data_IF_809920513476
#
_entry.id   IF_809920513476
#
_cell.length_a   1.000
_cell.length_b   1.000
_cell.length_c   1.000
_cell.angle_alpha   90.00
_cell.angle_beta   90.00
_cell.angle_gamma   90.00
#
_symmetry.space_group_name_H-M   'P 1'
#
loop_
_entity.id
_entity.type
_entity.pdbx_description
1 polymer ?
#
# COMPACT_ATOMS: atom_id res chain seq x y z
N UNK A 1 16.87 70.96 35.12
CA UNK A 1 16.55 70.99 36.81
C UNK A 1 16.87 69.87 37.11
N UNK A 2 18.18 69.43 37.62
CA UNK A 2 18.16 69.22 39.17
C UNK A 2 17.70 67.79 39.26
N UNK A 3 18.32 66.74 39.84
CA UNK A 3 18.92 66.63 40.69
C UNK A 3 19.37 65.38 41.16
N UNK A 4 20.49 64.26 41.51
CA UNK A 4 21.60 64.59 42.68
C UNK A 4 20.37 62.26 43.15
N UNK A 5 21.22 61.80 43.09
CA UNK A 5 22.80 61.58 44.01
C UNK A 5 22.48 60.48 44.95
N UNK A 6 23.20 59.46 44.70
CA UNK A 6 24.10 58.58 45.69
C UNK A 6 23.44 57.89 46.88
N UNK A 7 23.96 56.94 47.08
CA UNK A 7 25.36 56.00 47.50
C UNK A 7 24.69 55.04 48.43
N UNK A 8 25.59 54.09 47.75
CA UNK A 8 26.89 53.52 48.92
C UNK A 8 26.13 52.67 49.61
N UNK A 9 26.79 51.37 50.04
CA UNK A 9 27.29 50.71 50.28
C UNK A 9 27.79 49.84 51.23
N UNK A 10 27.97 48.52 50.49
CA UNK A 10 29.22 47.74 51.65
C UNK A 10 28.60 46.77 52.55
N UNK A 11 29.13 45.46 52.30
CA UNK A 11 29.96 44.89 52.86
C UNK A 11 28.57 43.34 53.45
N UNK A 12 29.11 42.60 53.86
CA UNK A 12 30.71 41.71 53.88
C UNK A 12 29.89 40.30 53.56
N UNK A 13 30.76 39.33 52.94
CA UNK A 13 31.38 38.13 53.42
C UNK A 13 31.29 37.11 54.45
N UNK A 14 31.12 35.90 53.86
CA UNK A 14 31.41 34.58 54.17
C UNK A 14 29.79 33.84 54.58
N UNK A 15 29.76 32.77 54.05
CA UNK A 15 31.13 31.56 54.58
C UNK A 15 30.62 30.20 53.36
N UNK A 16 31.55 29.64 53.10
CA UNK A 16 31.80 28.53 52.33
C UNK A 16 30.80 27.27 53.07
N UNK A 17 30.21 26.71 51.54
CA UNK A 17 29.15 25.76 51.83
C UNK A 17 29.51 25.07 50.29
N UNK A 18 30.21 24.24 50.71
CA UNK A 18 30.64 22.85 49.16
C UNK A 18 29.13 22.21 50.00
N UNK A 19 28.68 22.06 48.27
CA UNK A 19 27.40 20.97 48.31
C UNK A 19 27.82 20.44 47.19
N UNK A 20 28.16 19.28 47.01
CA UNK A 20 28.08 18.95 45.62
C UNK A 20 26.71 18.58 45.32
N UNK A 21 26.41 19.34 44.35
CA UNK A 21 24.56 18.89 44.08
C UNK A 21 25.00 18.44 42.74
N UNK A 22 24.87 16.76 42.55
CA UNK A 22 24.48 15.43 41.36
C UNK A 22 23.48 15.97 40.74
N UNK A 23 23.50 16.63 39.81
CA UNK A 23 22.86 17.45 38.89
C UNK A 23 22.23 15.35 37.96
N UNK A 24 21.34 14.92 38.51
CA UNK A 24 21.10 13.61 38.17
C UNK A 24 20.13 14.59 36.68
N UNK A 25 20.79 14.65 35.85
CA UNK A 25 20.15 14.81 34.45
C UNK A 25 18.84 13.26 34.09
N UNK A 26 17.62 13.59 34.64
CA UNK A 26 16.61 12.51 33.98
C UNK A 26 16.81 12.79 32.31
N UNK A 27 17.21 11.83 31.76
CA UNK A 27 17.57 11.73 30.20
C UNK A 27 15.65 11.42 29.90
N UNK A 28 14.75 11.94 29.41
CA UNK A 28 13.40 11.74 28.87
C UNK A 28 13.69 11.22 27.58
N UNK A 29 14.02 9.99 27.77
CA UNK A 29 13.94 8.95 26.63
C UNK A 29 12.41 9.13 25.83
N UNK A 30 12.28 10.17 24.77
CA UNK A 30 11.04 10.24 24.23
C UNK A 30 10.79 9.13 23.62
N UNK A 31 10.20 8.02 23.53
CA UNK A 31 9.93 7.04 23.00
C UNK A 31 8.82 7.62 21.60
N UNK A 32 9.37 7.87 20.67
CA UNK A 32 9.28 8.28 19.02
C UNK A 32 8.44 7.27 19.01
N UNK A 33 6.84 6.64 18.82
CA UNK A 33 6.15 5.77 18.27
C UNK A 33 7.16 5.12 16.83
N UNK A 34 7.80 4.86 16.62
CA UNK A 34 7.56 3.86 14.93
C UNK A 34 6.61 3.53 14.57
N UNK A 35 5.93 4.62 14.12
CA UNK A 35 4.93 3.59 12.89
C UNK A 35 5.70 2.54 12.16
N UNK A 36 5.59 1.62 12.30
CA UNK A 36 5.61 -0.10 12.24
C UNK A 36 4.43 -0.13 10.66
N UNK A 37 5.06 0.14 9.61
CA UNK A 37 4.44 0.23 7.91
C UNK A 37 4.56 -1.48 8.06
N UNK A 38 3.66 -2.02 8.81
CA UNK A 38 2.91 -3.50 8.86
C UNK A 38 2.87 -3.37 7.48
N UNK A 39 3.26 -3.50 6.02
CA UNK A 39 2.78 -4.28 5.27
C UNK A 39 2.50 -5.67 5.27
N UNK A 40 1.39 -6.03 5.75
CA UNK A 40 0.61 -7.16 5.57
C UNK A 40 2.01 -8.25 4.97
N UNK A 41 1.45 -9.75 5.19
CA UNK A 41 2.68 -11.18 3.94
C UNK A 41 1.83 -10.84 2.83
N UNK A 42 3.01 -10.75 2.15
CA UNK A 42 2.64 -10.51 0.91
C UNK A 42 2.20 -11.69 0.19
N UNK A 43 1.28 -11.89 -0.64
CA UNK A 43 1.10 -13.35 -1.21
C UNK A 43 1.77 -14.34 -1.50
N UNK A 44 1.77 -15.75 -1.71
CA UNK A 44 2.58 -16.21 -2.58
C UNK A 44 1.85 -16.55 -3.73
N UNK A 45 2.33 -16.39 -4.67
CA UNK A 45 1.11 -15.93 -5.78
C UNK A 45 1.93 -17.30 -6.88
N UNK A 46 1.38 -18.31 -7.22
CA UNK A 46 1.70 -18.67 -8.82
C UNK A 46 1.79 -18.17 -9.59
N UNK A 47 2.66 -17.81 -10.89
CA UNK A 47 2.74 -17.07 -12.66
C UNK A 47 2.23 -18.69 -13.09
N UNK A 48 1.69 -18.12 -14.21
CA UNK A 48 1.28 -18.48 -15.55
C UNK A 48 2.26 -17.50 -16.54
N UNK A 49 2.96 -18.50 -17.35
CA UNK A 49 3.35 -17.46 -18.77
C UNK A 49 1.66 -17.25 -19.83
N UNK A 50 1.78 -15.74 -20.53
CA UNK A 50 1.26 -15.59 -21.40
C UNK A 50 0.63 -17.27 -22.52
N UNK A 51 1.38 -17.35 -22.76
CA UNK A 51 1.26 -18.90 -23.75
C UNK A 51 1.25 -19.77 -23.22
N UNK A 52 1.07 -20.10 -21.48
CA UNK A 52 0.40 -21.20 -21.07
C UNK A 52 -1.15 -20.94 -21.06
N UNK A 53 -1.74 -19.95 -20.72
CA UNK A 53 -3.09 -19.32 -20.73
C UNK A 53 -4.08 -19.34 -21.66
N UNK A 54 -5.24 -20.28 -21.24
CA UNK A 54 -6.72 -20.67 -22.27
C UNK A 54 -6.42 -19.29 -23.70
N UNK A 55 -6.89 -19.65 -24.52
CA UNK A 55 -7.09 -18.73 -25.77
C UNK A 55 -7.66 -17.27 -25.79
N UNK A 56 -8.77 -18.02 -24.65
CA UNK A 56 -9.69 -16.93 -23.81
C UNK A 56 -9.61 -15.77 -23.02
N UNK A 57 -8.29 -16.28 -22.11
CA UNK A 57 -7.82 -15.22 -21.29
C UNK A 57 -6.43 -14.72 -22.07
N UNK A 58 -6.00 -15.14 -23.11
CA UNK A 58 -5.25 -14.41 -24.25
C UNK A 58 -6.04 -13.22 -25.43
N UNK A 59 -6.98 -13.84 -25.23
CA UNK A 59 -7.89 -12.51 -26.32
C UNK A 59 -8.50 -11.73 -24.89
N UNK A 60 -8.75 -11.48 -23.93
CA UNK A 60 -9.05 -10.93 -23.05
C UNK A 60 -8.15 -10.14 -22.29
N UNK A 61 -6.65 -10.53 -22.35
CA UNK A 61 -5.61 -10.04 -22.40
C UNK A 61 -5.35 -8.88 -23.26
N UNK A 62 -5.41 -9.00 -24.61
CA UNK A 62 -5.71 -8.25 -25.45
C UNK A 62 -6.59 -7.08 -25.39
N UNK A 63 -7.83 -7.38 -25.26
CA UNK A 63 -8.89 -6.52 -25.09
C UNK A 63 -8.29 -5.58 -23.83
N UNK A 64 -7.61 -5.69 -22.55
CA UNK A 64 -7.52 -5.10 -21.41
C UNK A 64 -6.49 -4.25 -22.28
N UNK A 65 -5.57 -4.69 -23.00
CA UNK A 65 -4.73 -3.55 -23.55
C UNK A 65 -4.65 -2.69 -24.81
N UNK A 66 -6.11 -2.98 -24.98
CA UNK A 66 -6.82 -2.21 -26.05
C UNK A 66 -7.51 -1.53 -25.75
N UNK A 67 -7.65 -1.09 -24.44
CA UNK A 67 -9.09 -0.46 -23.97
C UNK A 67 -10.05 -0.98 -24.56
N UNK A 68 -10.47 -2.63 -24.91
CA UNK A 68 -11.95 -2.49 -24.88
C UNK A 68 -11.66 -3.20 -26.87
N UNK A 69 -12.93 -3.48 -27.18
CA UNK A 69 -14.25 -3.60 -26.61
C UNK A 69 -14.24 -4.56 -25.43
N UNK A 70 -15.91 -4.96 -24.45
CA UNK A 70 -15.60 -5.82 -23.32
C UNK A 70 -17.35 -6.46 -23.39
N UNK A 71 -16.75 -7.79 -23.86
CA UNK A 71 -18.86 -8.51 -23.26
C UNK A 71 -19.13 -8.36 -22.46
N UNK A 72 -19.04 -8.39 -21.37
CA UNK A 72 -19.57 -7.92 -20.08
C UNK A 72 -19.66 -6.64 -19.38
N UNK A 73 -20.79 -6.32 -18.83
CA UNK A 73 -21.31 -4.56 -18.43
C UNK A 73 -20.30 -5.33 -16.85
N UNK A 74 -19.98 -5.87 -16.70
CA UNK A 74 -19.09 -5.46 -15.37
C UNK A 74 -17.03 -5.88 -15.41
N UNK A 75 -17.21 -5.77 -16.48
CA UNK A 75 -15.42 -5.67 -17.37
C UNK A 75 -15.18 -4.38 -17.19
N UNK A 76 -13.70 -4.12 -16.27
CA UNK A 76 -13.19 -2.83 -15.62
C UNK A 76 -14.06 -2.31 -14.80
N UNK A 77 -15.04 -3.30 -14.18
CA UNK A 77 -15.19 -2.94 -12.56
C UNK A 77 -14.02 -2.79 -11.63
N UNK A 78 -14.05 -2.12 -10.78
CA UNK A 78 -12.90 -2.17 -9.38
C UNK A 78 -13.34 -3.68 -8.63
N UNK A 79 -12.22 -3.95 -8.39
CA UNK A 79 -12.08 -5.67 -7.78
C UNK A 79 -11.82 -4.79 -6.21
N UNK A 80 -11.94 -5.08 -5.32
CA UNK A 80 -11.72 -4.75 -3.84
C UNK A 80 -10.85 -5.50 -3.40
N UNK A 81 -10.35 -6.88 -3.56
CA UNK A 81 -9.01 -7.09 -2.69
C UNK A 81 -9.77 -7.86 -1.31
N UNK A 82 -10.85 -7.82 -0.88
CA UNK A 82 -11.58 -7.70 0.40
C UNK A 82 -10.65 -9.23 0.80
N UNK A 83 -10.33 -10.20 0.51
CA UNK A 83 -9.60 -11.52 1.31
C UNK A 83 -8.30 -11.71 0.66
N UNK A 84 -7.72 -10.15 0.39
CA UNK A 84 -6.03 -10.16 0.12
C UNK A 84 -5.32 -11.20 -0.55
N UNK A 85 -6.18 -11.80 -1.36
CA UNK A 85 -5.45 -12.75 -2.69
C UNK A 85 -4.62 -12.43 -3.12
N UNK A 86 -4.75 -11.00 -3.71
CA UNK A 86 -3.47 -10.33 -4.30
C UNK A 86 -2.63 -9.23 -3.79
N UNK A 87 -2.10 -8.76 -3.41
CA UNK A 87 -0.62 -8.05 -2.76
C UNK A 87 -1.81 -6.64 -2.90
N UNK A 88 -1.49 -5.96 -1.35
CA UNK A 88 -1.97 -4.73 -0.62
C UNK A 88 -1.79 -3.86 -1.77
N UNK A 89 -2.70 -2.89 -2.20
CA UNK A 89 -2.77 -2.02 -3.10
C UNK A 89 -3.92 -1.09 -2.44
N UNK A 90 -3.78 0.32 -3.33
CA UNK A 90 -4.97 1.69 -2.84
C UNK A 90 -6.55 0.91 -3.36
N UNK A 91 -7.35 1.48 -3.43
CA UNK A 91 -8.69 1.53 -3.67
C UNK A 91 -8.86 1.67 -5.30
N UNK A 92 -9.28 0.98 -5.51
CA UNK A 92 -9.51 1.30 -7.63
C UNK A 92 -8.48 1.05 -8.14
N UNK A 93 -7.32 0.46 -7.71
CA UNK A 93 -6.23 -0.03 -8.28
C UNK A 93 -6.26 -1.24 -9.08
N UNK A 94 -7.27 -2.44 -8.45
CA UNK A 94 -7.64 -3.52 -9.05
C UNK A 94 -8.73 -3.22 -10.18
N UNK A 95 -8.48 -3.62 -11.01
CA UNK A 95 -10.17 -4.21 -12.17
C UNK A 95 -10.00 -5.29 -12.65
N UNK A 96 -11.43 -6.04 -12.69
CA UNK A 96 -11.75 -7.17 -13.33
C UNK A 96 -12.16 -7.29 -14.41
N UNK A 97 -12.01 -8.11 -15.20
CA UNK A 97 -12.65 -8.46 -16.98
C UNK A 97 -12.71 -9.93 -16.73
N UNK A 98 -13.79 -10.31 -17.06
CA UNK A 98 -14.12 -12.00 -18.03
C UNK A 98 -13.63 -12.51 -18.50
N UNK A 99 -13.33 -13.44 -18.41
CA UNK A 99 -12.54 -14.33 -19.48
C UNK A 99 -13.87 -15.43 -19.52
N UNK A 100 -14.32 -15.77 -20.93
CA UNK A 100 -14.96 -16.69 -21.33
C UNK A 100 -14.82 -18.16 -21.27
N UNK A 101 -15.85 -18.99 -20.83
CA UNK A 101 -15.75 -20.15 -20.58
C UNK A 101 -16.57 -20.82 -21.83
N UNK A 102 -15.99 -21.66 -22.11
CA UNK A 102 -16.72 -22.08 -23.44
C UNK A 102 -17.71 -23.19 -23.31
N UNK A 103 -19.01 -23.39 -23.38
CA UNK A 103 -19.89 -23.99 -23.25
C UNK A 103 -20.59 -23.66 -21.81
N UNK A 104 -20.59 -22.31 -21.42
CA UNK A 104 -20.95 -21.88 -20.72
C UNK A 104 -21.90 -20.36 -21.05
N UNK A 105 -22.88 -20.50 -20.38
CA UNK A 105 -23.76 -19.44 -20.74
C UNK A 105 -23.55 -17.80 -20.66
N UNK A 106 -23.36 -18.30 -19.18
CA UNK A 106 -23.12 -16.74 -17.92
C UNK A 106 -21.91 -16.29 -17.94
N UNK A 107 -21.21 -15.77 -16.75
CA UNK A 107 -20.27 -15.32 -17.01
C UNK A 107 -18.62 -16.06 -16.58
N UNK A 108 -19.45 -17.30 -16.40
CA UNK A 108 -18.45 -18.38 -15.75
C UNK A 108 -17.39 -18.30 -14.60
N UNK A 109 -16.61 -18.60 -13.96
CA UNK A 109 -15.69 -18.18 -13.04
C UNK A 109 -14.13 -18.08 -13.64
N UNK A 110 -13.97 -17.97 -14.71
CA UNK A 110 -13.13 -17.40 -15.04
C UNK A 110 -12.44 -15.93 -14.79
N UNK A 111 -11.64 -15.29 -14.65
CA UNK A 111 -11.64 -13.79 -14.49
C UNK A 111 -9.81 -13.58 -14.80
N UNK A 112 -9.30 -12.54 -15.12
CA UNK A 112 -8.23 -11.35 -15.31
C UNK A 112 -8.24 -10.20 -14.28
N UNK A 113 -8.03 -10.42 -13.31
CA UNK A 113 -7.58 -8.77 -12.32
C UNK A 113 -6.88 -8.55 -12.64
N UNK A 114 -6.09 -7.29 -13.46
CA UNK A 114 -5.20 -6.33 -13.32
C UNK A 114 -5.14 -5.08 -12.09
N UNK A 115 -3.99 -4.68 -12.38
CA UNK A 115 -3.77 -3.54 -11.07
C UNK A 115 -2.69 -2.52 -12.20
N UNK A 116 -2.82 -1.31 -11.70
CA UNK A 116 -2.21 -0.28 -12.20
C UNK A 116 -3.31 0.91 -11.72
N UNK A 117 -2.26 1.90 -12.29
CA UNK A 117 -3.14 3.46 -12.72
C UNK A 117 -4.03 3.53 -13.86
N UNK A 118 -3.53 2.71 -15.67
CA UNK A 118 -3.99 2.83 -16.32
C UNK A 118 -4.69 1.83 -16.65
N UNK A 119 -6.23 1.49 -16.74
CA UNK A 119 -6.81 0.48 -17.11
C UNK A 119 -5.92 -0.41 -18.12
N UNK A 120 -5.64 0.30 -19.30
CA UNK A 120 -5.08 -0.38 -21.20
C UNK A 120 -3.68 -0.35 -20.45
N UNK A 121 -2.77 -0.09 -19.63
CA UNK A 121 -1.71 -0.68 -19.52
C UNK A 121 -1.47 -0.65 -17.75
N UNK A 122 -1.96 -1.98 -17.63
CA UNK A 122 -1.57 -2.16 -16.42
C UNK A 122 -0.03 -2.81 -15.73
N UNK A 123 0.29 -2.42 -14.40
CA UNK A 123 1.65 -3.01 -13.98
C UNK A 123 1.72 -4.40 -13.71
N UNK A 124 0.85 -4.76 -13.23
CA UNK A 124 0.54 -6.79 -13.32
C UNK A 124 -1.05 -7.21 -13.43
N UNK A 125 -1.24 -8.36 -14.16
CA UNK A 125 -2.50 -9.17 -14.05
C UNK A 125 -2.39 -10.53 -13.44
N UNK A 126 -3.42 -10.76 -13.64
CA UNK A 126 -3.37 -11.96 -12.79
C UNK A 126 -4.84 -13.05 -13.18
N UNK A 127 -4.38 -14.11 -13.32
CA UNK A 127 -5.94 -15.06 -13.69
C UNK A 127 -6.08 -15.78 -12.77
N UNK A 128 -7.66 -16.28 -12.52
CA UNK A 128 -8.29 -17.21 -11.47
C UNK A 128 -8.68 -17.71 -12.39
N UNK A 129 -8.71 -18.92 -12.35
CA UNK A 129 -10.24 -20.09 -13.19
C UNK A 129 -11.53 -20.82 -11.91
N UNK A 130 -10.79 -19.91 -10.81
CA UNK A 130 -11.67 -20.79 -9.78
C UNK A 130 -12.67 -19.49 -8.92
N UNK A 131 -13.13 -18.69 -9.54
CA UNK A 131 -14.00 -17.51 -8.85
C UNK A 131 -13.68 -16.84 -7.54
N UNK A 132 -11.89 -16.44 -7.75
CA UNK A 132 -11.09 -15.90 -7.07
C UNK A 132 -10.74 -16.44 -5.99
N UNK A 133 -10.97 -17.57 -5.98
CA UNK A 133 -10.24 -18.43 -4.62
C UNK A 133 -8.93 -18.58 -4.84
N UNK A 134 -8.24 -18.78 -6.19
CA UNK A 134 -6.43 -18.52 -6.05
C UNK A 134 -6.25 -17.52 -7.44
N UNK A 135 -4.99 -17.37 -7.50
CA UNK A 135 -4.18 -16.35 -8.63
C UNK A 135 -3.23 -17.02 -9.22
N UNK A 136 -2.69 -16.88 -10.25
CA UNK A 136 -1.65 -16.86 -10.67
C UNK A 136 -1.13 -15.46 -11.75
N UNK A 137 0.09 -14.95 -11.21
CA UNK A 137 0.39 -14.15 -11.67
C UNK A 137 0.73 -14.47 -13.34
N UNK A 138 0.31 -13.40 -14.38
CA UNK A 138 0.65 -13.30 -15.33
C UNK A 138 1.82 -12.65 -15.69
N UNK A 139 2.65 -13.23 -16.50
CA UNK A 139 4.28 -13.22 -16.67
C UNK A 139 4.45 -13.71 -18.22
N UNK A 140 5.37 -12.47 -18.94
CA UNK A 140 5.32 -12.29 -20.22
C UNK A 140 6.61 -13.78 -20.59
#
# INVERSE_FOLDING_TARGET
>A
MSSTARRLAWYQLRKLGLAVGVAATLGVFGLVPQAANAKGPVPVLGSVSTSGLPPEAIATENSIRSGGPFAHSKDGAVFGNRERRLPAARRGYYREYTVRTPGVHDRGARRIVCGGDRPANPEACYYTDDHYASFRRIVQ
#
